data_IF_452662661117
#
_entry.id   IF_452662661117
#
_cell.length_a   1.000
_cell.length_b   1.000
_cell.length_c   1.000
_cell.angle_alpha   90.00
_cell.angle_beta   90.00
_cell.angle_gamma   90.00
#
_symmetry.space_group_name_H-M   'P 1'
#
loop_
_entity.id
_entity.type
_entity.pdbx_description
1 polymer ?
#
# COMPACT_ATOMS: atom_id res chain seq x y z
N UNK A 1 -10.12 -18.39 30.23
CA UNK A 1 -9.45 -17.68 29.73
C UNK A 1 -10.48 -17.21 28.54
N UNK A 2 -10.65 -16.25 28.49
CA UNK A 2 -11.25 -14.99 27.94
C UNK A 2 -10.94 -15.10 26.34
N UNK A 3 -12.01 -14.54 25.69
CA UNK A 3 -11.99 -14.81 23.72
C UNK A 3 -10.77 -13.73 23.55
N UNK A 4 -10.60 -12.39 23.69
CA UNK A 4 -9.61 -11.86 23.66
C UNK A 4 -8.31 -12.50 23.74
N UNK A 5 -7.79 -13.76 24.91
CA UNK A 5 -6.88 -14.52 25.08
C UNK A 5 -6.90 -15.93 23.97
N UNK A 6 -7.92 -16.00 23.48
CA UNK A 6 -7.79 -16.99 22.53
C UNK A 6 -7.60 -16.79 21.19
N UNK A 7 -8.43 -15.61 20.86
CA UNK A 7 -7.78 -14.83 19.72
C UNK A 7 -6.01 -14.92 19.58
N UNK A 8 -5.18 -14.34 20.75
CA UNK A 8 -4.22 -13.76 20.66
C UNK A 8 -3.62 -15.20 20.70
N UNK A 9 -4.13 -16.61 21.33
CA UNK A 9 -3.53 -17.18 20.73
C UNK A 9 -3.26 -18.27 19.57
N UNK A 10 -4.75 -17.83 18.83
CA UNK A 10 -4.74 -18.44 17.42
C UNK A 10 -3.91 -17.34 16.66
N UNK A 11 -3.91 -16.38 16.41
CA UNK A 11 -3.32 -15.45 16.08
C UNK A 11 -1.90 -15.79 16.02
N UNK A 12 -0.87 -15.51 17.13
CA UNK A 12 0.17 -16.22 17.49
C UNK A 12 0.51 -17.56 16.48
N UNK A 13 -0.53 -18.45 17.20
CA UNK A 13 -0.21 -19.82 15.94
C UNK A 13 -0.28 -19.86 14.72
N UNK A 14 -0.97 -19.08 14.26
CA UNK A 14 -1.56 -18.68 13.08
C UNK A 14 -0.31 -18.15 12.29
N UNK A 15 0.62 -17.36 13.09
CA UNK A 15 2.13 -16.18 12.24
C UNK A 15 3.18 -17.39 12.40
N UNK A 16 3.21 -18.10 13.76
CA UNK A 16 4.19 -19.11 14.04
C UNK A 16 3.81 -20.46 12.89
N UNK A 17 2.94 -20.97 12.60
CA UNK A 17 2.70 -22.02 11.60
C UNK A 17 3.14 -21.09 10.39
N UNK A 18 2.68 -20.11 10.44
CA UNK A 18 2.85 -19.79 8.44
C UNK A 18 4.85 -19.52 8.56
N UNK A 19 5.18 -19.16 9.61
CA UNK A 19 6.79 -18.90 9.74
C UNK A 19 7.31 -20.22 9.76
N UNK A 20 6.70 -21.30 10.44
CA UNK A 20 7.21 -22.79 10.57
C UNK A 20 6.98 -23.23 8.84
N UNK A 21 5.71 -23.26 8.55
CA UNK A 21 5.92 -23.65 7.32
C UNK A 21 6.82 -22.92 5.89
N UNK A 22 6.80 -21.80 6.22
CA UNK A 22 7.76 -21.28 5.41
C UNK A 22 9.31 -21.61 5.72
N UNK A 23 9.59 -21.70 6.90
CA UNK A 23 10.75 -22.47 7.65
C UNK A 23 10.92 -24.25 7.17
N UNK A 24 10.15 -24.70 7.27
CA UNK A 24 9.84 -26.43 7.61
C UNK A 24 9.78 -26.89 6.03
N UNK A 25 9.05 -26.20 4.86
CA UNK A 25 8.45 -26.48 3.71
C UNK A 25 10.08 -27.39 3.19
N UNK A 26 10.31 -28.32 2.86
CA UNK A 26 10.94 -28.76 2.27
C UNK A 26 11.20 -27.94 0.90
N UNK A 27 12.36 -27.41 0.45
CA UNK A 27 12.71 -26.58 -0.84
C UNK A 27 12.35 -27.32 -1.72
N UNK A 28 10.71 -27.05 -1.95
CA UNK A 28 10.29 -27.35 -3.31
C UNK A 28 10.99 -26.64 -4.22
N UNK A 29 12.05 -27.18 -5.10
CA UNK A 29 12.65 -27.21 -6.22
C UNK A 29 12.03 -26.62 -7.20
N UNK A 30 11.57 -25.42 -7.74
CA UNK A 30 10.72 -25.07 -8.90
C UNK A 30 11.82 -24.55 -9.66
N UNK A 31 12.05 -25.59 -10.77
CA UNK A 31 13.07 -24.67 -11.23
C UNK A 31 12.46 -23.33 -11.91
N UNK A 32 12.61 -22.28 -11.20
CA UNK A 32 12.55 -21.47 -11.75
C UNK A 32 12.83 -20.58 -12.89
N UNK A 33 13.22 -21.10 -13.95
CA UNK A 33 13.41 -21.20 -15.25
C UNK A 33 12.65 -20.30 -16.21
N UNK A 34 11.18 -20.68 -16.11
CA UNK A 34 9.89 -20.31 -17.03
C UNK A 34 9.21 -19.31 -16.65
N UNK A 35 9.44 -18.50 -16.00
CA UNK A 35 8.53 -16.95 -15.86
C UNK A 35 9.57 -16.15 -15.94
N UNK A 36 9.61 -15.39 -16.95
CA UNK A 36 9.98 -14.36 -17.36
C UNK A 36 10.41 -13.37 -16.23
N UNK A 37 11.31 -12.97 -15.24
CA UNK A 37 11.62 -11.75 -14.26
C UNK A 37 10.74 -10.58 -15.02
N UNK A 38 9.66 -9.81 -14.33
CA UNK A 38 8.90 -8.26 -14.72
C UNK A 38 10.07 -7.49 -14.82
N UNK A 39 10.02 -6.69 -15.99
CA UNK A 39 10.44 -5.72 -16.42
C UNK A 39 10.55 -4.42 -15.49
N UNK A 40 11.20 -4.07 -15.07
CA UNK A 40 11.34 -2.75 -13.30
C UNK A 40 11.77 -1.51 -14.31
N UNK A 41 10.63 -0.95 -13.59
CA UNK A 41 11.17 0.78 -14.54
C UNK A 41 11.20 1.46 -12.94
N UNK A 42 12.16 2.34 -13.42
CA UNK A 42 12.41 3.74 -12.10
C UNK A 42 11.63 4.86 -12.21
N UNK A 43 11.35 5.54 -11.35
CA UNK A 43 10.17 6.56 -11.05
C UNK A 43 10.97 7.34 -10.24
N UNK A 44 10.91 8.78 -10.14
CA UNK A 44 11.38 9.61 -9.33
C UNK A 44 10.60 11.09 -9.59
N UNK A 45 10.33 11.25 -8.56
CA UNK A 45 9.73 13.02 -8.41
C UNK A 45 10.02 13.52 -7.11
N UNK A 46 11.17 14.73 -8.18
CA UNK A 46 11.72 15.59 -7.18
C UNK A 46 11.05 16.35 -6.87
N UNK A 47 10.25 17.09 -6.84
CA UNK A 47 9.29 17.78 -6.05
C UNK A 47 8.82 17.36 -5.01
N UNK A 48 8.40 16.05 -4.66
CA UNK A 48 7.98 15.30 -3.53
C UNK A 48 8.99 14.48 -2.76
N UNK A 49 10.40 14.22 -3.37
CA UNK A 49 11.32 13.74 -2.82
C UNK A 49 11.16 12.14 -2.81
N UNK A 50 10.25 11.47 -3.68
CA UNK A 50 9.52 10.00 -3.63
C UNK A 50 10.17 9.59 -4.65
N UNK A 51 11.22 8.22 -4.82
CA UNK A 51 11.45 7.09 -5.89
C UNK A 51 10.73 5.99 -5.75
N UNK A 52 11.02 4.70 -6.05
CA UNK A 52 10.85 3.70 -6.52
C UNK A 52 10.89 3.06 -7.33
N UNK A 53 10.53 1.85 -7.82
CA UNK A 53 10.96 0.96 -8.39
C UNK A 53 9.37 0.23 -8.68
N UNK A 54 8.99 0.08 -10.30
CA UNK A 54 7.59 -0.35 -10.48
C UNK A 54 7.74 -1.84 -12.22
N UNK A 55 6.52 -2.67 -11.91
CA UNK A 55 6.48 -3.39 -13.41
C UNK A 55 6.83 -2.20 -14.42
N UNK A 56 7.14 -2.60 -15.56
CA UNK A 56 6.79 -2.19 -17.26
C UNK A 56 5.23 -2.76 -17.18
N UNK A 57 4.43 -3.25 -16.87
CA UNK A 57 3.31 -3.49 -16.99
C UNK A 57 2.00 -2.65 -16.67
N UNK A 58 2.53 -1.76 -15.59
CA UNK A 58 1.78 -0.50 -15.08
C UNK A 58 2.02 0.83 -16.32
N UNK A 59 0.98 1.83 -16.01
CA UNK A 59 0.87 3.19 -16.29
C UNK A 59 0.79 3.66 -15.45
N UNK A 60 1.72 4.89 -15.23
CA UNK A 60 1.91 5.30 -13.94
C UNK A 60 1.37 7.19 -14.53
N UNK A 61 0.56 7.52 -13.71
CA UNK A 61 0.05 8.90 -13.80
C UNK A 61 -0.04 9.44 -12.62
N UNK A 62 0.18 11.29 -12.90
CA UNK A 62 0.53 11.62 -11.84
C UNK A 62 -0.48 12.80 -11.85
N UNK A 63 -1.26 13.47 -10.55
CA UNK A 63 -2.37 14.24 -10.62
C UNK A 63 -2.49 15.30 -9.62
N UNK A 64 -3.01 16.38 -9.37
CA UNK A 64 -2.86 17.46 -8.32
C UNK A 64 -4.62 17.07 -8.69
N UNK A 65 -4.69 16.62 -7.00
CA UNK A 65 -6.48 16.23 -6.78
C UNK A 65 -6.95 17.46 -5.80
N UNK A 66 -6.27 18.35 -5.13
CA UNK A 66 -6.58 18.83 -4.43
C UNK A 66 -8.13 20.17 -4.09
N UNK A 67 -8.74 20.33 -3.28
CA UNK A 67 -9.83 21.09 -3.74
C UNK A 67 -9.60 22.90 -4.03
N UNK A 68 -8.31 23.36 -3.88
CA UNK A 68 -7.50 24.35 -3.81
C UNK A 68 -7.39 25.32 -2.38
N UNK A 69 -7.91 24.68 -1.34
CA UNK A 69 -7.80 25.32 0.29
C UNK A 69 -6.32 24.43 0.49
N UNK A 70 -6.34 23.13 0.35
CA UNK A 70 -5.23 21.95 0.39
C UNK A 70 -5.20 21.35 -0.74
N UNK A 71 -3.83 21.34 -1.05
CA UNK A 71 -3.02 20.49 -1.67
C UNK A 71 -3.21 19.05 -1.98
N UNK A 72 -3.25 18.40 -2.75
CA UNK A 72 -2.72 16.50 -2.76
C UNK A 72 -2.34 16.06 -3.98
N UNK A 73 -1.34 15.87 -3.84
CA UNK A 73 -0.62 14.97 -4.94
C UNK A 73 -1.08 13.52 -5.32
N UNK A 74 -1.81 13.52 -5.82
CA UNK A 74 -1.86 11.67 -6.31
C UNK A 74 -0.75 11.21 -7.60
N UNK A 75 -0.19 10.27 -7.05
CA UNK A 75 0.66 9.08 -8.26
C UNK A 75 -0.12 7.86 -8.24
N UNK A 76 -0.63 7.55 -9.09
CA UNK A 76 -1.50 6.15 -9.50
C UNK A 76 -1.07 5.62 -10.35
N UNK A 77 -0.87 3.99 -9.74
CA UNK A 77 -0.32 2.99 -10.53
C UNK A 77 -1.59 2.05 -11.63
N UNK A 78 -1.63 2.26 -12.83
CA UNK A 78 -2.87 1.03 -13.26
C UNK A 78 -2.57 -0.06 -14.55
N UNK A 79 -2.50 -1.54 -13.86
CA UNK A 79 -2.43 -2.64 -15.31
C UNK A 79 -2.59 -1.75 -16.03
N UNK A 80 -1.88 -1.97 -17.33
CA UNK A 80 -1.97 -1.43 -18.71
C UNK A 80 -2.93 -2.03 -19.70
N UNK A 81 -3.16 -3.54 -18.93
CA UNK A 81 -4.35 -4.15 -19.80
C UNK A 81 -5.83 -3.84 -18.97
N UNK A 82 -5.76 -3.84 -17.49
CA UNK A 82 -6.73 -3.18 -17.00
C UNK A 82 -7.53 -1.68 -17.24
N UNK A 83 -6.24 -0.71 -17.48
CA UNK A 83 -6.43 0.24 -18.13
C UNK A 83 -7.19 0.53 -19.72
N UNK A 84 -6.87 -0.57 -20.46
CA UNK A 84 -7.37 -0.71 -21.62
C UNK A 84 -8.85 -1.39 -22.00
N UNK A 85 -9.10 -1.63 -20.81
CA UNK A 85 -10.38 -2.48 -20.89
C UNK A 85 -11.63 -1.57 -19.50
N UNK A 86 -11.26 -0.32 -19.22
CA UNK A 86 -12.08 -0.22 -18.25
C UNK A 86 -13.62 0.33 -18.99
N UNK A 87 -14.52 -0.46 -17.89
CA UNK A 87 -15.98 -0.10 -18.51
C UNK A 87 -16.75 1.40 -19.33
N UNK A 88 -17.23 1.29 -20.01
CA UNK A 88 -18.33 2.27 -20.19
C UNK A 88 -19.04 2.96 -19.24
N UNK A 89 -18.63 3.54 -17.94
CA UNK A 89 -19.84 4.03 -17.00
C UNK A 89 -19.32 2.90 -15.65
N UNK A 90 -18.59 2.42 -16.01
CA UNK A 90 -18.28 1.23 -14.91
C UNK A 90 -17.28 1.46 -13.77
N UNK A 91 -16.96 0.92 -12.68
CA UNK A 91 -16.41 1.31 -11.35
C UNK A 91 -14.64 1.16 -12.46
N UNK A 92 -13.93 2.30 -11.48
CA UNK A 92 -12.20 2.12 -12.05
C UNK A 92 -11.73 0.61 -11.91
N UNK A 93 -10.41 -0.02 -12.05
CA UNK A 93 -9.87 -1.23 -12.04
C UNK A 93 -9.26 -0.68 -10.98
N UNK A 94 -8.73 -1.61 -10.20
CA UNK A 94 -7.64 -1.94 -8.78
C UNK A 94 -6.49 -1.20 -9.29
N UNK A 95 -5.98 -0.54 -8.25
CA UNK A 95 -4.74 0.10 -8.19
C UNK A 95 -4.04 0.36 -7.23
N UNK A 96 -2.81 0.64 -7.49
CA UNK A 96 -1.64 1.31 -6.51
C UNK A 96 -1.38 2.87 -6.23
N UNK A 97 -1.66 3.43 -5.56
CA UNK A 97 -1.46 4.96 -5.27
C UNK A 97 -0.81 5.04 -4.09
N UNK A 98 0.04 6.37 -4.54
CA UNK A 98 1.01 7.16 -3.63
C UNK A 98 -0.06 8.47 -3.47
N UNK A 99 -0.33 8.52 -2.51
CA UNK A 99 -1.30 10.06 -2.06
C UNK A 99 -0.09 11.09 -0.69
N UNK A 100 -0.43 12.20 -1.35
CA UNK A 100 0.96 12.72 -0.92
C UNK A 100 -0.17 14.11 -0.51
N UNK A 101 -0.57 14.30 1.24
CA UNK A 101 -1.12 15.22 1.77
C UNK A 101 -0.74 16.58 2.43
N UNK A 102 -0.68 17.47 1.85
CA UNK A 102 -0.07 19.11 2.68
C UNK A 102 -0.97 18.63 3.79
N UNK A 103 0.10 18.98 4.59
CA UNK A 103 0.32 18.52 6.38
C UNK A 103 0.85 20.10 6.87
N UNK A 104 1.10 21.15 6.24
CA UNK A 104 1.90 22.38 6.84
C UNK A 104 1.00 23.30 7.83
N UNK A 105 -0.26 22.95 6.98
CA UNK A 105 -1.86 24.18 8.12
C UNK A 105 -1.96 23.31 9.62
N UNK A 106 -2.65 22.36 9.40
CA UNK A 106 -3.17 21.04 10.32
C UNK A 106 -2.24 20.60 11.25
N UNK A 107 -1.09 20.20 10.94
CA UNK A 107 0.39 19.35 11.61
C UNK A 107 -0.29 18.41 12.05
N UNK A 108 -1.27 17.61 11.76
CA UNK A 108 -1.16 16.06 12.14
C UNK A 108 -0.25 15.32 12.36
N UNK A 109 -0.48 14.39 13.61
CA UNK A 109 0.32 13.29 13.51
C UNK A 109 -0.16 12.32 12.80
N UNK A 110 0.65 11.54 11.87
CA UNK A 110 0.09 10.59 11.31
C UNK A 110 -1.02 9.49 11.92
N UNK A 111 -0.90 8.95 13.01
CA UNK A 111 -2.07 8.89 13.75
C UNK A 111 -3.29 9.72 14.03
N UNK A 112 -3.21 10.81 14.01
CA UNK A 112 -4.13 11.56 14.00
C UNK A 112 -4.86 11.82 12.73
N UNK A 113 -4.09 11.56 11.39
CA UNK A 113 -4.71 11.69 10.61
C UNK A 113 -5.29 10.60 9.84
N UNK A 114 -4.70 9.29 10.17
CA UNK A 114 -5.30 7.69 9.90
C UNK A 114 -6.69 8.05 10.89
N UNK A 115 -7.00 8.64 12.06
CA UNK A 115 -7.89 8.20 12.42
C UNK A 115 -9.23 9.88 12.37
N UNK A 116 -8.73 10.92 11.65
CA UNK A 116 -9.73 12.10 11.21
C UNK A 116 -9.61 12.33 9.93
N UNK A 117 -9.12 11.82 9.20
CA UNK A 117 -9.41 11.93 7.68
C UNK A 117 -9.79 10.61 6.95
N UNK A 118 -10.72 11.40 6.28
CA UNK A 118 -11.83 10.22 5.46
C UNK A 118 -11.07 9.32 4.46
N UNK A 119 -9.77 10.38 3.73
CA UNK A 119 -8.97 9.48 2.62
C UNK A 119 -8.39 8.13 3.16
N UNK A 120 -8.27 8.02 4.58
CA UNK A 120 -7.50 7.27 4.76
C UNK A 120 -8.25 5.66 5.14
N UNK A 121 -9.28 5.52 4.78
CA UNK A 121 -10.41 4.49 5.31
C UNK A 121 -10.42 4.05 6.33
N UNK A 122 -9.65 4.61 7.48
CA UNK A 122 -10.02 3.43 9.00
C UNK A 122 -10.88 3.28 9.41
N UNK A 123 -12.11 3.86 9.11
CA UNK A 123 -13.56 3.79 9.48
C UNK A 123 -14.10 2.26 8.98
N UNK A 124 -13.21 2.17 8.15
CA UNK A 124 -13.64 0.43 7.50
C UNK A 124 -12.37 -0.97 7.36
N UNK A 125 -11.53 -0.09 8.72
CA UNK A 125 -10.64 -1.22 8.79
C UNK A 125 -10.99 -2.60 9.23
N UNK A 126 -10.30 -3.71 8.84
CA UNK A 126 -10.35 -4.92 9.13
C UNK A 126 -9.78 -5.64 10.25
N UNK A 127 -10.08 -6.39 11.43
CA UNK A 127 -9.54 -6.40 12.42
C UNK A 127 -9.04 -5.25 13.62
N UNK A 128 -9.53 -4.31 13.73
CA UNK A 128 -9.62 -3.04 14.38
C UNK A 128 -8.48 -2.32 14.74
N UNK A 129 -7.31 -2.80 14.30
CA UNK A 129 -5.76 -3.01 14.58
C UNK A 129 -4.59 -1.95 13.26
N UNK A 130 -3.99 -0.75 13.66
CA UNK A 130 -3.39 -0.54 13.43
C UNK A 130 -1.93 -1.08 13.66
N UNK A 131 -1.10 -1.63 12.97
CA UNK A 131 0.26 -1.64 12.84
C UNK A 131 1.12 -1.02 12.71
N UNK A 132 1.98 -0.74 14.03
CA UNK A 132 3.66 0.42 13.46
C UNK A 132 4.64 -0.63 12.90
N UNK A 133 5.20 0.32 11.70
CA UNK A 133 6.10 -0.80 10.95
C UNK A 133 7.48 0.65 10.72
N UNK A 134 8.60 0.41 10.36
CA UNK A 134 9.41 1.08 9.20
C UNK A 134 9.10 1.08 8.25
N UNK A 135 9.16 1.71 7.43
CA UNK A 135 9.14 1.97 5.62
C UNK A 135 10.45 3.14 5.32
N UNK A 136 11.42 2.71 4.75
CA UNK A 136 12.13 3.43 4.22
C UNK A 136 12.96 4.66 5.62
N UNK A 137 12.93 4.53 6.32
CA UNK A 137 13.64 5.08 7.79
C UNK A 137 12.92 5.75 8.16
N UNK A 138 11.30 5.35 8.40
CA UNK A 138 10.25 6.73 8.39
C UNK A 138 9.21 5.46 9.44
N UNK A 139 9.18 5.97 10.84
CA UNK A 139 8.09 5.43 11.52
C UNK A 139 6.45 5.40 10.54
N UNK A 140 5.96 4.37 9.82
CA UNK A 140 4.49 3.84 9.61
C UNK A 140 3.71 3.40 10.43
N UNK A 141 2.55 3.65 9.84
CA UNK A 141 0.96 2.90 9.91
C UNK A 141 0.83 2.18 8.94
N UNK A 142 0.62 0.87 9.55
CA UNK A 142 -0.04 -0.38 8.24
C UNK A 142 -1.67 -0.89 9.00
N UNK A 143 -2.62 -1.20 7.69
CA UNK A 143 -3.91 -1.54 8.15
C UNK A 143 -4.22 -1.89 6.70
N UNK A 144 -5.25 -3.03 6.99
CA UNK A 144 -6.31 -3.29 5.93
C UNK A 144 -7.49 -2.68 6.04
N UNK A 145 -8.19 -2.29 5.03
CA UNK A 145 -9.96 -2.04 4.81
C UNK A 145 -10.72 -2.82 3.54
N UNK A 146 -11.93 -2.08 4.24
CA UNK A 146 -12.71 -3.07 2.87
C UNK A 146 -13.60 -2.29 2.66
N UNK A 147 -13.52 -1.71 1.40
CA UNK A 147 -14.76 -0.74 1.03
C UNK A 147 -14.90 -1.11 -0.23
N UNK A 148 -15.19 -0.15 -1.20
CA UNK A 148 -15.17 -0.96 -2.96
C UNK A 148 -14.65 -1.74 -3.12
N UNK A 149 -13.45 -1.87 -3.45
CA UNK A 149 -12.74 -2.74 -3.19
C UNK A 149 -12.01 -2.79 -2.07
N UNK A 150 -11.65 -3.84 -1.41
CA UNK A 150 -10.59 -4.19 -0.50
C UNK A 150 -8.77 -3.48 -0.67
N UNK A 151 -8.56 -3.19 0.28
CA UNK A 151 -7.23 -2.38 0.10
C UNK A 151 -6.55 -2.79 1.10
N UNK A 152 -5.20 -2.40 1.18
CA UNK A 152 -3.92 -1.97 2.39
C UNK A 152 -3.08 -0.93 2.41
N UNK A 153 -3.26 -0.23 3.41
CA UNK A 153 -2.50 1.06 3.57
C UNK A 153 -1.02 1.04 4.26
N UNK A 154 -0.44 2.19 4.27
CA UNK A 154 0.63 2.09 5.18
C UNK A 154 0.84 4.27 4.55
N UNK A 155 1.02 4.28 5.96
CA UNK A 155 0.83 6.05 5.93
C UNK A 155 1.85 6.23 6.70
N UNK A 156 3.08 7.39 6.20
CA UNK A 156 3.98 7.91 7.10
C UNK A 156 4.13 9.36 7.03
N UNK A 157 4.99 9.71 7.53
CA UNK A 157 5.18 11.91 7.47
C UNK A 157 6.27 11.76 6.45
N UNK A 158 6.28 12.65 5.46
CA UNK A 158 7.78 13.07 4.75
C UNK A 158 7.60 14.60 4.36
N UNK A 159 8.96 14.97 4.93
CA UNK A 159 9.08 16.76 4.21
C UNK A 159 7.50 17.64 4.88
N UNK A 160 7.10 17.32 6.01
CA UNK A 160 6.04 17.71 6.57
C UNK A 160 4.53 17.38 5.94
N UNK A 161 4.83 16.35 5.19
CA UNK A 161 3.70 16.08 4.39
C UNK A 161 3.18 14.24 4.75
N UNK A 162 2.02 14.06 4.79
CA UNK A 162 1.52 12.79 5.12
C UNK A 162 1.35 12.34 3.70
N UNK A 163 2.20 11.01 3.59
CA UNK A 163 2.31 9.90 2.07
C UNK A 163 1.32 8.99 2.78
N UNK A 164 0.43 8.91 1.98
CA UNK A 164 -0.69 7.26 2.01
C UNK A 164 0.07 6.35 0.94
N UNK A 165 0.88 5.46 0.79
CA UNK A 165 1.09 3.95 -0.07
C UNK A 165 -0.66 3.13 0.19
N UNK A 166 -1.18 3.42 -1.09
CA UNK A 166 -2.18 1.66 -0.88
C UNK A 166 -2.44 1.22 -1.91
N UNK A 167 -3.09 0.27 -1.94
CA UNK A 167 -3.30 -0.55 -2.69
C UNK A 167 -4.65 -1.40 -2.40
N UNK A 168 -5.46 -1.54 -3.72
CA UNK A 168 -6.49 -2.21 -3.92
C UNK A 168 -6.69 -3.39 -4.36
N UNK A 169 -7.28 -4.06 -4.24
CA UNK A 169 -7.27 -5.55 -4.77
C UNK A 169 -8.47 -6.35 -4.52
N UNK A 170 -9.15 -7.23 -5.67
CA UNK A 170 -10.08 -8.46 -5.48
C UNK A 170 -10.20 -9.55 -4.90
N UNK A 171 -8.82 -10.45 -4.90
CA UNK A 171 -8.39 -11.04 -4.11
C UNK A 171 -7.40 -11.25 -3.22
N UNK A 172 -6.73 -11.74 -2.12
CA UNK A 172 -5.42 -12.32 -1.58
C UNK A 172 -4.55 -12.65 -1.98
N UNK A 173 -5.03 -13.10 -3.12
CA UNK A 173 -4.10 -13.54 -4.34
C UNK A 173 -3.60 -12.72 -5.98
N UNK A 174 -4.30 -11.79 -5.70
CA UNK A 174 -4.03 -10.71 -6.69
C UNK A 174 -2.32 -10.32 -6.94
N UNK A 175 -1.69 -10.19 -7.92
CA UNK A 175 -0.40 -10.06 -8.03
C UNK A 175 0.08 -8.62 -8.09
N UNK A 176 -0.95 -7.96 -7.55
CA UNK A 176 -0.94 -6.63 -7.70
C UNK A 176 -0.82 -6.06 -6.19
N UNK A 177 -0.68 -7.19 -5.26
CA UNK A 177 -0.13 -7.31 -3.79
C UNK A 177 0.91 -7.69 -3.20
N UNK A 178 1.80 -7.85 -4.07
CA UNK A 178 3.31 -8.39 -4.49
C UNK A 178 3.93 -7.27 -5.10
N UNK A 179 3.20 -6.64 -6.06
CA UNK A 179 3.55 -5.57 -6.92
C UNK A 179 3.67 -4.01 -6.23
N UNK A 180 3.03 -3.79 -5.00
CA UNK A 180 2.79 -2.79 -4.17
C UNK A 180 3.81 -3.03 -2.69
N UNK A 181 4.03 -4.73 -2.42
CA UNK A 181 5.18 -4.45 -1.27
C UNK A 181 6.47 -4.42 -2.11
N UNK A 182 6.35 -4.90 -3.19
CA UNK A 182 8.04 -4.49 -3.98
C UNK A 182 8.13 -2.63 -4.35
N UNK A 183 6.74 -2.38 -4.54
CA UNK A 183 6.85 -0.96 -4.68
C UNK A 183 7.55 0.04 -3.40
N UNK A 184 6.61 -0.78 -2.62
CA UNK A 184 6.94 0.14 -0.73
C UNK A 184 8.27 0.06 -0.16
N UNK A 185 9.00 -1.47 -0.39
CA UNK A 185 10.39 -2.02 -0.59
C UNK A 185 11.53 -1.17 -1.02
N UNK A 186 10.91 -0.94 -2.12
CA UNK A 186 12.14 -0.03 -2.97
C UNK A 186 11.78 1.46 -2.72
N UNK A 187 10.91 1.80 -2.28
CA UNK A 187 11.04 3.50 -1.67
C UNK A 187 12.00 4.06 -1.33
N UNK A 188 12.57 4.98 -1.72
CA UNK A 188 13.72 5.91 -1.18
C UNK A 188 13.13 7.65 -1.10
N UNK A 189 13.56 8.23 -0.25
CA UNK A 189 13.05 9.51 -0.08
C UNK A 189 14.41 10.04 0.08
N UNK A 190 14.13 11.85 -0.32
CA UNK A 190 15.11 12.51 -0.30
C UNK A 190 14.69 13.94 0.33
N UNK A 191 15.51 14.43 1.31
CA UNK A 191 15.14 15.73 1.72
C UNK A 191 14.91 17.25 0.41
#
# INVERSE_FOLDING_TARGET
MDNTMKAFVLVVAIVFTAAAYLFLSPEETFNSTDIPAKIMVAYTNVEHGISFTYPDTYILNEMEVGNGERWHYNITLIDKEAAANVPQNGEGPISITIDIFQNNLDKLTIAEWVNNVSYSNFKLILGGALTSITLADKEALAYTWDGLYRGDSIVFEHDGNIVMLSVTYLSPEDDIISDFVNIALSLELTD
#
